data_IF_589056391857
#
_entry.id   IF_589056391857
#
_cell.length_a   1.000
_cell.length_b   1.000
_cell.length_c   1.000
_cell.angle_alpha   90.00
_cell.angle_beta   90.00
_cell.angle_gamma   90.00
#
_symmetry.space_group_name_H-M   'P 1'
#
loop_
_entity.id
_entity.type
_entity.pdbx_description
1 polymer ?
#
# COMPACT_ATOMS: atom_id res chain seq x y z
N UNK A 1 -4.88 4.25 12.92
CA UNK A 1 -4.60 4.45 11.38
C UNK A 1 -3.37 3.66 11.17
N UNK A 2 -3.76 2.98 9.78
CA UNK A 2 -2.92 2.55 9.44
C UNK A 2 -2.00 3.69 8.27
N UNK A 3 -1.00 4.45 8.54
CA UNK A 3 -0.70 5.59 7.68
C UNK A 3 0.23 4.77 6.71
N UNK A 4 0.96 5.29 5.81
CA UNK A 4 1.65 5.03 5.14
C UNK A 4 2.04 5.63 3.94
N UNK A 5 2.97 6.27 3.46
CA UNK A 5 3.13 7.84 2.25
C UNK A 5 3.98 7.25 1.23
N UNK A 6 3.05 6.58 0.23
CA UNK A 6 3.81 7.53 -1.00
C UNK A 6 2.92 7.15 -2.27
N UNK A 7 2.73 7.97 -2.95
CA UNK A 7 2.24 7.45 -4.54
C UNK A 7 3.03 7.28 -5.57
N UNK A 8 3.15 6.13 -6.17
CA UNK A 8 4.19 5.47 -7.08
C UNK A 8 3.28 5.91 -8.33
N UNK A 9 4.58 6.53 -9.19
CA UNK A 9 4.15 6.87 -10.85
C UNK A 9 5.19 5.94 -11.77
N UNK A 10 5.31 4.76 -12.79
CA UNK A 10 5.88 4.20 -13.07
C UNK A 10 5.65 4.09 -14.71
N UNK A 11 7.00 4.09 -15.40
CA UNK A 11 7.04 4.68 -16.88
C UNK A 11 7.60 3.38 -17.65
N UNK A 12 6.90 2.81 -18.66
CA UNK A 12 7.13 2.31 -19.50
C UNK A 12 7.78 0.78 -19.77
N UNK A 13 6.69 0.16 -19.53
CA UNK A 13 7.12 -1.24 -19.42
C UNK A 13 8.18 -1.55 -20.63
N UNK A 14 9.18 -2.01 -20.09
CA UNK A 14 10.35 -2.39 -21.61
C UNK A 14 10.31 -3.56 -21.83
N UNK A 15 10.15 -4.49 -21.28
CA UNK A 15 10.45 -6.27 -21.60
C UNK A 15 9.77 -7.18 -20.49
N UNK A 16 8.81 -7.73 -20.51
CA UNK A 16 8.61 -8.81 -19.45
C UNK A 16 9.13 -10.55 -20.22
N UNK A 17 10.19 -10.30 -21.08
CA UNK A 17 10.38 -11.68 -20.98
C UNK A 17 12.02 -11.29 -21.15
N UNK A 18 13.01 -10.21 -20.52
CA UNK A 18 14.50 -10.35 -20.29
C UNK A 18 14.05 -9.92 -19.16
N UNK A 19 13.89 -11.19 -17.82
CA UNK A 19 14.54 -10.51 -16.54
C UNK A 19 15.48 -9.56 -15.88
N UNK A 20 16.76 -9.85 -16.66
CA UNK A 20 17.81 -8.83 -16.26
C UNK A 20 17.94 -7.47 -17.19
N UNK A 21 16.55 -7.19 -17.57
CA UNK A 21 16.14 -5.43 -17.64
C UNK A 21 15.36 -5.39 -17.24
N UNK A 22 15.44 -3.70 -17.04
CA UNK A 22 14.35 -3.30 -15.67
C UNK A 22 13.08 -3.36 -16.22
N UNK A 23 11.90 -3.54 -15.52
CA UNK A 23 10.14 -3.43 -15.69
C UNK A 23 9.79 -1.86 -16.53
N UNK A 24 10.85 -1.19 -15.99
CA UNK A 24 10.22 0.24 -16.40
C UNK A 24 11.87 1.00 -16.75
N UNK A 25 11.64 1.67 -17.37
CA UNK A 25 12.40 2.83 -17.73
C UNK A 25 12.72 4.29 -16.73
N UNK A 26 11.66 4.64 -16.48
CA UNK A 26 11.82 5.45 -15.06
C UNK A 26 10.71 5.17 -14.26
N UNK A 27 10.77 5.81 -12.97
CA UNK A 27 9.74 5.76 -12.01
C UNK A 27 10.21 7.22 -11.10
N UNK A 28 8.68 7.56 -11.30
CA UNK A 28 8.38 9.27 -10.73
C UNK A 28 7.67 8.53 -9.45
N UNK A 29 8.39 8.92 -8.34
CA UNK A 29 7.69 9.51 -6.76
C UNK A 29 7.18 10.03 -6.37
N UNK A 30 5.96 10.42 -5.93
CA UNK A 30 5.31 11.57 -5.57
C UNK A 30 4.59 11.25 -4.14
N UNK A 31 5.44 11.92 -3.23
CA UNK A 31 5.11 11.92 -1.91
C UNK A 31 4.02 12.42 -1.33
N UNK A 32 2.80 12.08 -0.64
CA UNK A 32 2.03 12.02 0.30
C UNK A 32 1.69 11.93 1.29
N UNK A 33 0.89 12.22 2.10
CA UNK A 33 0.68 11.67 3.80
C UNK A 33 1.33 11.44 4.05
N UNK A 34 2.73 12.17 3.86
CA UNK A 34 3.98 12.59 5.05
C UNK A 34 3.84 14.10 5.71
N UNK A 35 4.67 13.50 6.90
CA UNK A 35 4.44 15.41 7.69
C UNK A 35 5.63 16.08 6.95
N UNK A 36 6.65 15.23 7.37
CA UNK A 36 7.88 15.93 6.45
C UNK A 36 8.31 14.74 4.79
N UNK A 37 7.82 15.34 3.34
CA UNK A 37 8.13 14.31 2.07
C UNK A 37 9.29 14.80 2.07
N UNK A 38 10.37 15.35 1.97
CA UNK A 38 11.59 15.77 1.93
C UNK A 38 12.40 14.53 2.88
N UNK A 39 12.01 14.33 4.03
CA UNK A 39 13.06 13.15 5.10
C UNK A 39 12.44 11.95 4.36
N UNK A 40 10.89 11.76 3.95
CA UNK A 40 11.08 10.40 3.30
C UNK A 40 11.35 9.90 2.11
N UNK A 41 11.73 11.19 1.38
CA UNK A 41 12.32 11.29 -0.01
C UNK A 41 13.74 10.97 0.32
N UNK A 42 14.75 11.47 1.22
CA UNK A 42 15.52 11.23 1.40
C UNK A 42 15.87 9.51 2.05
N UNK A 43 15.27 8.93 3.35
CA UNK A 43 14.97 7.90 4.07
C UNK A 43 14.94 6.97 2.33
N UNK A 44 14.12 7.02 1.70
CA UNK A 44 13.86 6.28 0.47
C UNK A 44 15.46 6.01 -0.03
N UNK A 45 16.19 7.19 -0.41
CA UNK A 45 17.28 7.11 -1.43
C UNK A 45 18.61 6.10 -0.54
N UNK A 46 18.13 6.44 0.78
CA UNK A 46 19.20 5.65 1.57
C UNK A 46 18.59 4.18 1.44
N UNK A 47 17.32 3.54 1.65
CA UNK A 47 17.18 2.55 1.45
C UNK A 47 17.59 1.81 -0.14
N UNK A 48 17.22 2.78 -1.10
CA UNK A 48 17.86 2.26 -2.46
C UNK A 48 19.25 2.26 -2.77
N UNK A 49 19.97 2.70 -1.72
CA UNK A 49 21.61 2.68 -2.19
C UNK A 49 22.28 1.91 -0.95
N UNK A 50 21.17 1.61 0.46
CA UNK A 50 21.69 -0.32 1.23
C UNK A 50 20.91 -1.52 0.27
N UNK A 51 19.76 -1.27 -0.57
CA UNK A 51 19.31 -2.00 -1.47
C UNK A 51 20.36 -2.50 -3.00
N UNK A 52 20.69 -2.04 -3.06
CA UNK A 52 22.30 -1.69 -4.18
C UNK A 52 23.22 -2.76 -3.96
N UNK A 53 22.98 -2.71 -2.30
CA UNK A 53 24.54 -3.81 -1.74
C UNK A 53 23.57 -5.07 -1.53
N UNK A 54 22.59 -5.36 -1.89
CA UNK A 54 21.95 -6.70 -1.64
C UNK A 54 21.85 -7.37 -2.61
N UNK A 55 21.51 -8.79 -2.89
CA UNK A 55 21.40 -10.06 -3.46
C UNK A 55 19.74 -10.13 -3.89
N UNK A 56 19.13 -10.22 -4.53
CA UNK A 56 19.37 -9.45 -5.71
C UNK A 56 20.32 -8.03 -5.76
N UNK A 57 20.51 -7.28 -6.33
CA UNK A 57 20.70 -5.68 -6.24
C UNK A 57 19.84 -4.56 -6.96
N UNK A 58 19.57 -3.92 -6.67
CA UNK A 58 18.37 -2.82 -7.30
C UNK A 58 19.35 -2.49 -8.79
N UNK A 59 18.79 -2.11 -9.72
CA UNK A 59 19.77 -1.83 -10.72
C UNK A 59 20.26 -0.61 -10.36
N UNK A 60 22.21 -0.86 -10.59
CA UNK A 60 22.93 0.37 -10.81
C UNK A 60 22.46 2.06 -10.80
N UNK A 61 21.94 2.45 -12.21
CA UNK A 61 21.42 3.44 -12.75
C UNK A 61 20.00 3.57 -12.42
N UNK A 62 19.51 3.15 -10.59
CA UNK A 62 18.02 3.83 -10.25
C UNK A 62 18.27 5.54 -10.10
N UNK A 63 19.18 5.74 -9.75
CA UNK A 63 19.59 7.11 -9.32
C UNK A 63 18.91 8.04 -10.79
N UNK A 64 19.69 7.49 -11.68
CA UNK A 64 19.34 8.21 -13.21
C UNK A 64 17.71 8.05 -13.38
N UNK A 65 17.03 7.04 -13.16
CA UNK A 65 15.74 6.18 -13.42
C UNK A 65 14.73 6.91 -12.65
N UNK A 66 15.09 7.48 -11.11
CA UNK A 66 14.15 7.88 -10.24
C UNK A 66 14.12 9.47 -10.48
N UNK A 67 12.82 9.75 -10.37
CA UNK A 67 12.18 10.72 -9.93
C UNK A 67 11.58 11.44 -9.12
N UNK A 68 11.82 12.45 -8.04
CA UNK A 68 11.08 12.81 -7.08
C UNK A 68 10.28 13.97 -6.33
N UNK A 69 9.09 13.89 -6.61
CA UNK A 69 8.22 14.86 -6.17
C UNK A 69 7.32 14.81 -4.94
N UNK A 70 6.49 16.16 -4.48
CA UNK A 70 5.47 16.03 -3.04
C UNK A 70 4.52 16.35 -3.81
N UNK A 71 3.53 15.72 -3.48
CA UNK A 71 2.05 16.52 -3.54
C UNK A 71 1.86 17.85 -3.17
N UNK A 72 0.93 18.46 -3.67
CA UNK A 72 0.49 19.89 -3.09
C UNK A 72 0.20 20.49 -2.09
N UNK A 73 -0.38 19.21 -1.70
CA UNK A 73 -1.44 19.24 -0.36
C UNK A 73 -0.94 17.98 1.06
N UNK A 74 -0.65 17.68 1.79
CA UNK A 74 -0.73 16.79 2.52
C UNK A 74 -2.27 16.58 2.90
N UNK A 75 -2.81 15.00 2.88
CA UNK A 75 -3.91 14.60 3.18
C UNK A 75 -4.57 14.18 4.31
N UNK A 76 -2.68 14.14 4.84
CA UNK A 76 -2.74 13.42 6.26
C UNK A 76 -2.98 14.67 7.02
N UNK A 77 -3.63 14.74 8.50
CA UNK A 77 -3.85 15.89 9.55
C UNK A 77 -2.97 15.72 10.49
N UNK A 78 -2.08 14.50 10.88
CA UNK A 78 -1.95 13.93 11.91
C UNK A 78 -0.69 13.45 11.50
N UNK A 79 0.56 13.65 12.30
CA UNK A 79 1.97 12.96 11.77
C UNK A 79 2.04 11.27 12.22
N UNK A 80 2.52 11.13 11.46
CA UNK A 80 2.30 9.70 10.66
C UNK A 80 3.40 8.83 11.79
N UNK A 81 2.79 7.92 12.70
CA UNK A 81 3.75 7.16 13.65
C UNK A 81 5.07 6.53 13.29
N UNK A 82 4.94 5.89 11.80
CA UNK A 82 5.98 5.49 11.09
C UNK A 82 7.04 6.18 11.07
N UNK A 83 6.78 7.42 10.85
CA UNK A 83 7.78 8.72 10.64
C UNK A 83 8.86 9.03 11.57
N UNK A 84 8.83 8.47 13.30
CA UNK A 84 9.61 8.41 13.98
C UNK A 84 10.83 8.16 13.63
N UNK A 85 11.06 7.24 12.25
CA UNK A 85 11.73 6.50 11.77
C UNK A 85 13.36 7.37 11.24
N UNK A 86 12.75 8.20 10.49
CA UNK A 86 13.87 9.28 9.72
C UNK A 86 13.37 10.87 11.10
N UNK A 87 12.69 10.63 11.81
CA UNK A 87 12.72 12.07 12.93
C UNK A 87 14.30 13.05 12.66
N UNK A 88 15.46 12.47 12.88
CA UNK A 88 17.03 12.75 12.98
C UNK A 88 17.31 12.98 11.55
N UNK A 89 16.85 12.55 10.45
CA UNK A 89 17.02 12.68 9.68
C UNK A 89 17.65 14.32 8.94
N UNK A 90 18.38 14.35 8.14
CA UNK A 90 18.18 15.76 7.43
C UNK A 90 18.09 15.85 6.15
N UNK A 91 17.53 16.20 5.58
CA UNK A 91 17.34 15.89 3.90
C UNK A 91 18.16 16.40 2.79
N UNK A 92 19.03 16.30 2.49
CA UNK A 92 19.59 17.22 1.43
C UNK A 92 19.08 17.58 0.07
N UNK A 93 17.75 17.51 -0.20
CA UNK A 93 17.45 18.27 -1.06
C UNK A 93 15.84 18.36 -0.40
N UNK A 94 15.24 19.54 -1.17
CA UNK A 94 13.80 19.59 -1.36
C UNK A 94 12.84 19.00 -2.54
N UNK A 95 11.84 18.24 -2.25
CA UNK A 95 11.39 18.11 -3.43
C UNK A 95 10.92 19.23 -4.03
N UNK A 96 10.36 19.12 -5.52
CA UNK A 96 9.40 20.25 -6.26
C UNK A 96 8.19 19.59 -6.22
N UNK A 97 6.96 20.55 -6.10
CA UNK A 97 5.97 20.19 -6.20
C UNK A 97 5.26 19.17 -7.37
N UNK A 98 4.52 18.10 -7.60
CA UNK A 98 3.77 17.80 -8.33
C UNK A 98 2.66 18.73 -8.65
N UNK A 99 2.76 19.35 -9.90
CA UNK A 99 1.53 19.95 -11.02
C UNK A 99 1.73 18.61 -12.03
N UNK A 100 0.16 18.96 -12.76
CA UNK A 100 0.14 18.16 -14.47
C UNK A 100 1.26 18.64 -15.14
N UNK A 101 1.83 19.79 -15.25
CA UNK A 101 3.53 20.39 -16.01
C UNK A 101 4.84 19.53 -15.34
N UNK A 102 4.90 19.79 -14.15
CA UNK A 102 5.94 19.40 -13.47
C UNK A 102 6.30 17.42 -13.55
N UNK A 103 4.93 16.93 -13.54
CA UNK A 103 5.24 15.54 -13.44
C UNK A 103 4.80 15.26 -14.96
N UNK A 104 4.20 15.76 -16.07
CA UNK A 104 4.63 15.89 -17.62
C UNK A 104 5.84 15.69 -17.66
N UNK A 105 6.65 16.96 -17.50
CA UNK A 105 8.00 16.72 -17.68
C UNK A 105 8.90 16.25 -17.20
N UNK A 106 8.53 15.51 -15.76
CA UNK A 106 8.97 14.03 -15.44
C UNK A 106 8.88 12.63 -16.16
N UNK A 107 7.74 12.64 -16.80
CA UNK A 107 7.59 11.47 -17.62
C UNK A 107 8.36 12.17 -18.80
N UNK A 108 8.51 12.89 -19.53
CA UNK A 108 9.12 13.04 -20.97
C UNK A 108 10.72 12.91 -20.58
N UNK A 109 11.51 13.02 -19.69
CA UNK A 109 12.54 12.16 -19.72
C UNK A 109 12.96 11.06 -19.75
N UNK A 110 11.70 10.16 -19.49
CA UNK A 110 11.86 8.85 -19.82
C UNK A 110 11.19 8.77 -21.43
N UNK A 111 12.04 8.07 -22.18
CA UNK A 111 12.30 7.90 -23.71
C UNK A 111 13.38 8.73 -24.55
N UNK A 112 14.24 7.92 -25.54
CA UNK A 112 14.89 8.17 -26.21
C UNK A 112 14.45 8.37 -27.98
N UNK A 113 13.29 7.81 -28.42
CA UNK A 113 12.67 7.61 -29.48
C UNK A 113 12.01 8.78 -30.10
N UNK A 114 11.23 9.46 -29.71
CA UNK A 114 10.29 10.12 -30.30
C UNK A 114 8.71 9.94 -30.14
N UNK A 115 8.68 8.94 -29.94
CA UNK A 115 6.94 8.58 -29.36
C UNK A 115 7.03 9.00 -27.82
N UNK A 116 5.88 9.64 -27.58
CA UNK A 116 5.57 9.51 -26.02
C UNK A 116 5.40 8.63 -25.16
N UNK A 117 6.38 8.81 -24.02
CA UNK A 117 6.02 7.22 -22.91
C UNK A 117 4.61 7.05 -22.75
N UNK A 118 4.82 5.42 -22.71
CA UNK A 118 3.50 4.71 -22.11
C UNK A 118 3.66 4.89 -20.65
N UNK A 119 2.65 5.11 -19.66
CA UNK A 119 2.47 5.37 -18.25
C UNK A 119 2.02 4.54 -17.46
N UNK A 120 2.12 3.65 -16.56
CA UNK A 120 1.76 3.45 -15.76
C UNK A 120 1.04 4.00 -14.37
N UNK A 121 0.51 3.97 -13.66
CA UNK A 121 0.05 5.24 -11.96
C UNK A 121 -0.13 3.48 -11.33
N UNK A 122 0.25 4.18 -10.20
CA UNK A 122 0.25 3.24 -9.16
C UNK A 122 -0.16 3.99 -7.53
N UNK A 123 -1.48 4.15 -7.59
CA UNK A 123 -1.96 5.24 -6.60
C UNK A 123 -1.82 3.91 -5.08
N UNK A 124 -1.16 4.35 -3.96
CA UNK A 124 -0.42 3.82 -2.97
C UNK A 124 -0.72 4.56 -1.77
N UNK A 125 -1.03 5.51 -1.72
CA UNK A 125 -1.88 6.49 -0.16
C UNK A 125 -2.76 7.59 -0.90
N UNK A 126 -3.23 8.24 0.04
CA UNK A 126 -4.42 9.13 -0.03
C UNK A 126 -4.17 10.24 -0.76
N UNK A 127 -4.96 10.41 -1.56
CA UNK A 127 -4.44 11.91 -2.59
C UNK A 127 -5.38 12.74 -2.64
N UNK A 128 -5.81 14.33 -2.86
CA UNK A 128 -6.43 15.32 -3.41
C UNK A 128 -7.05 14.96 -4.76
N UNK A 129 -8.23 14.62 -5.09
CA UNK A 129 -9.18 14.08 -5.86
C UNK A 129 -8.63 15.26 -7.29
N UNK A 130 -8.68 16.28 -6.94
CA UNK A 130 -7.88 17.45 -7.82
C UNK A 130 -6.82 17.27 -8.61
N UNK A 131 -5.76 17.02 -7.63
CA UNK A 131 -4.26 16.87 -8.18
C UNK A 131 -4.36 15.48 -9.10
N UNK A 132 -5.14 14.19 -8.46
CA UNK A 132 -5.15 13.08 -9.72
C UNK A 132 -6.02 13.46 -10.87
N UNK A 133 -6.84 14.43 -11.06
CA UNK A 133 -7.27 14.83 -12.34
C UNK A 133 -6.25 15.95 -13.13
N UNK A 134 -5.91 16.84 -12.31
CA UNK A 134 -4.76 17.29 -12.74
C UNK A 134 -3.60 16.87 -13.47
N UNK A 135 -3.64 15.10 -12.93
CA UNK A 135 -2.30 14.39 -13.40
C UNK A 135 -2.70 13.97 -14.67
N UNK A 136 -3.83 13.00 -14.79
CA UNK A 136 -4.41 12.35 -15.49
C UNK A 136 -4.92 13.39 -16.97
N UNK A 137 -5.08 14.75 -16.29
CA UNK A 137 -5.16 15.56 -17.77
C UNK A 137 -3.70 16.09 -18.50
N UNK A 138 -2.91 15.66 -17.84
CA UNK A 138 -1.26 16.07 -18.12
C UNK A 138 -0.41 15.41 -18.73
N UNK A 139 -0.60 13.50 -17.76
CA UNK A 139 0.05 12.94 -18.43
C UNK A 139 -0.10 12.28 -19.74
N UNK A 140 0.87 11.83 -20.75
CA UNK A 140 0.65 11.14 -22.08
C UNK A 140 0.35 9.84 -22.09
N UNK A 141 -0.61 9.13 -22.89
CA UNK A 141 -0.54 7.95 -23.01
C UNK A 141 -0.56 7.04 -21.93
N UNK A 142 -1.84 7.16 -20.61
CA UNK A 142 -2.00 6.05 -19.70
C UNK A 142 -2.44 4.97 -20.26
N UNK A 143 -1.84 3.93 -19.93
CA UNK A 143 -2.03 2.19 -20.08
C UNK A 143 -2.91 1.96 -18.93
N UNK A 144 -2.24 1.62 -17.62
CA UNK A 144 -2.68 1.53 -16.41
C UNK A 144 -2.70 2.26 -15.51
N UNK A 145 -4.10 2.70 -14.65
CA UNK A 145 -4.10 3.43 -13.40
C UNK A 145 -4.42 2.38 -12.11
N UNK A 146 -3.50 1.56 -11.44
CA UNK A 146 -4.05 1.02 -10.39
C UNK A 146 -4.47 1.83 -8.85
N UNK A 147 -5.41 1.07 -8.42
CA UNK A 147 -6.20 1.81 -7.20
C UNK A 147 -6.34 0.73 -6.31
N UNK A 148 -5.41 0.58 -5.07
CA UNK A 148 -5.39 -0.11 -4.25
C UNK A 148 -6.46 0.31 -3.06
N UNK A 149 -7.33 -0.55 -3.31
CA UNK A 149 -9.09 0.11 -2.40
C UNK A 149 -8.47 -0.67 -0.69
N UNK A 150 -8.78 0.62 -0.21
CA UNK A 150 -8.61 0.68 1.71
C UNK A 150 -7.88 2.22 1.76
N UNK A 151 -7.14 2.54 2.55
CA UNK A 151 -6.92 3.35 3.54
C UNK A 151 -6.14 4.79 1.65
N UNK A 152 -5.40 4.03 1.28
CA UNK A 152 -4.55 4.35 0.12
C UNK A 152 -5.40 4.59 -1.00
N UNK A 153 -6.74 3.94 -0.86
CA UNK A 153 -7.64 4.89 -2.13
C UNK A 153 -8.46 5.66 -1.49
N UNK A 154 -8.13 6.76 -0.61
CA UNK A 154 -9.03 7.80 0.23
C UNK A 154 -8.69 8.69 -1.14
N UNK A 155 -9.82 9.88 -1.27
CA UNK A 155 -9.52 11.24 -1.33
C UNK A 155 -9.88 12.63 -0.63
N UNK A 156 -8.80 13.65 -0.52
CA UNK A 156 -9.06 13.85 0.70
C UNK A 156 -8.56 13.75 1.83
N UNK A 157 -9.16 14.80 2.85
CA UNK A 157 -8.57 14.73 3.97
C UNK A 157 -10.20 14.65 4.88
N UNK A 158 -9.76 12.83 5.27
CA UNK A 158 -10.80 13.05 6.38
C UNK A 158 -10.22 12.63 7.73
N UNK A 159 -11.43 12.97 8.53
CA UNK A 159 -10.69 13.27 10.23
C UNK A 159 -12.39 13.63 11.14
N UNK A 160 -12.35 12.74 12.01
CA UNK A 160 -13.28 12.85 13.26
C UNK A 160 -13.62 14.33 13.51
N UNK A 161 -12.96 15.29 13.27
CA UNK A 161 -13.65 16.66 13.35
C UNK A 161 -14.27 17.52 12.54
N UNK A 162 -14.47 16.83 11.22
CA UNK A 162 -15.32 17.07 10.11
C UNK A 162 -16.54 17.40 10.75
N UNK A 163 -17.38 18.64 10.56
CA UNK A 163 -19.35 18.44 10.76
C UNK A 163 -19.76 17.55 10.01
N UNK A 164 -20.91 17.10 10.23
CA UNK A 164 -21.63 16.41 9.72
C UNK A 164 -21.71 16.40 8.14
N UNK A 165 -21.98 17.66 7.72
CA UNK A 165 -22.08 18.26 6.35
C UNK A 165 -20.72 17.89 5.73
N UNK A 166 -19.95 17.93 5.83
CA UNK A 166 -18.95 17.99 5.20
C UNK A 166 -17.98 16.38 5.35
N UNK A 167 -18.50 15.95 6.42
CA UNK A 167 -18.38 14.28 6.35
C UNK A 167 -19.02 14.24 5.08
N UNK A 168 -20.41 14.40 5.00
CA UNK A 168 -20.74 13.62 4.04
C UNK A 168 -20.59 14.21 2.96
N UNK A 169 -20.40 14.94 2.25
CA UNK A 169 -20.07 15.96 1.33
C UNK A 169 -18.46 15.40 0.41
N UNK A 170 -17.38 15.06 1.87
CA UNK A 170 -16.59 14.54 1.32
C UNK A 170 -16.59 12.98 0.55
N UNK A 171 -17.69 12.09 2.09
CA UNK A 171 -17.44 10.72 1.22
C UNK A 171 -17.95 10.55 -0.27
N UNK A 172 -19.25 11.45 -0.16
CA UNK A 172 -19.79 11.39 -1.40
C UNK A 172 -18.94 12.06 -2.76
N UNK A 173 -18.01 12.76 -2.89
CA UNK A 173 -16.82 13.38 -3.20
C UNK A 173 -15.97 11.89 -3.56
N UNK A 174 -15.78 11.38 -2.63
CA UNK A 174 -15.08 9.77 -2.53
C UNK A 174 -15.61 9.05 -3.39
N UNK A 175 -16.82 8.92 -3.43
CA UNK A 175 -17.50 7.99 -3.94
C UNK A 175 -17.57 8.60 -5.25
N UNK A 176 -18.00 9.20 -6.00
CA UNK A 176 -17.96 9.94 -7.15
C UNK A 176 -16.79 9.90 -8.48
N UNK A 177 -15.75 10.44 -7.08
CA UNK A 177 -14.54 10.07 -7.78
C UNK A 177 -14.04 8.08 -8.19
N UNK A 178 -13.95 7.21 -7.43
CA UNK A 178 -14.07 5.82 -7.74
C UNK A 178 -15.12 5.71 -9.06
N UNK A 179 -16.31 5.80 -8.89
CA UNK A 179 -17.13 5.70 -9.79
C UNK A 179 -16.83 5.86 -11.34
N UNK A 180 -16.27 7.06 -11.31
CA UNK A 180 -16.40 7.99 -12.41
C UNK A 180 -14.73 7.64 -13.11
N UNK A 181 -13.95 7.51 -12.37
CA UNK A 181 -12.36 7.46 -12.64
C UNK A 181 -11.89 6.82 -13.88
N UNK A 182 -12.74 5.58 -14.30
CA UNK A 182 -12.56 4.53 -15.27
C UNK A 182 -12.94 5.62 -17.13
N UNK A 183 -14.29 6.71 -16.68
CA UNK A 183 -14.78 7.05 -17.65
C UNK A 183 -13.91 8.35 -17.87
N UNK A 184 -13.39 9.31 -16.70
CA UNK A 184 -12.69 10.77 -17.20
C UNK A 184 -11.13 10.05 -17.22
N UNK A 185 -10.66 8.42 -17.06
CA UNK A 185 -9.30 8.08 -17.56
C UNK A 185 -9.18 8.27 -19.20
N UNK A 186 -10.50 6.85 -19.95
CA UNK A 186 -11.02 6.96 -21.02
C UNK A 186 -11.20 7.94 -21.36
N UNK A 187 -11.65 9.30 -21.47
CA UNK A 187 -12.34 10.17 -22.25
C UNK A 187 -10.44 10.83 -23.15
N UNK A 188 -9.72 10.53 -22.36
CA UNK A 188 -8.46 11.32 -22.38
C UNK A 188 -7.31 10.28 -23.03
N UNK A 189 -7.44 9.01 -21.98
CA UNK A 189 -6.19 7.56 -22.92
C UNK A 189 -7.62 6.90 -23.32
N UNK A 190 -7.88 6.71 -24.16
CA UNK A 190 -9.05 5.82 -25.19
C UNK A 190 -8.63 4.44 -24.41
N UNK A 191 -7.16 3.73 -24.56
CA UNK A 191 -6.90 2.75 -24.24
C UNK A 191 -6.67 1.87 -22.57
N UNK A 192 -6.92 3.22 -21.46
CA UNK A 192 -6.84 3.07 -20.48
C UNK A 192 -7.68 2.02 -19.57
N UNK A 193 -6.52 1.21 -18.64
CA UNK A 193 -7.75 0.29 -17.70
C UNK A 193 -7.46 0.79 -16.39
N UNK A 194 -8.40 1.19 -15.59
CA UNK A 194 -8.33 0.85 -14.08
C UNK A 194 -8.70 -0.51 -13.51
N UNK A 195 -8.04 -0.53 -12.75
CA UNK A 195 -7.62 -1.84 -11.93
C UNK A 195 -7.47 -1.39 -10.73
N UNK A 196 -8.16 -2.02 -9.89
CA UNK A 196 -8.83 -2.05 -8.46
C UNK A 196 -8.30 -3.78 -8.08
N UNK A 197 -7.52 -2.92 -6.87
CA UNK A 197 -7.09 -4.84 -6.28
C UNK A 197 -7.46 -4.22 -4.63
N UNK A 198 -7.65 -5.57 -3.58
CA UNK A 198 -8.27 -5.65 -2.60
C UNK A 198 -8.14 -6.77 -1.75
N UNK A 199 -7.71 -7.04 -0.80
CA UNK A 199 -7.27 -8.49 0.36
C UNK A 199 -8.45 -9.29 -0.25
N UNK A 200 -9.57 -9.19 0.31
CA UNK A 200 -10.21 -10.77 0.07
C UNK A 200 -10.90 -11.28 -1.07
N UNK A 201 -10.87 -9.90 -2.03
CA UNK A 201 -11.21 -10.28 -2.92
C UNK A 201 -10.55 -10.72 -4.22
N UNK A 202 -8.92 -10.09 -3.89
CA UNK A 202 -7.85 -10.31 -5.25
C UNK A 202 -6.70 -11.44 -4.72
N UNK A 203 -6.98 -11.33 -3.24
CA UNK A 203 -6.17 -13.14 -2.88
C UNK A 203 -7.02 -13.66 -2.48
N UNK A 204 -6.91 -15.16 -2.58
CA UNK A 204 -7.41 -16.07 -1.83
C UNK A 204 -7.18 -16.54 -0.19
N UNK A 205 -6.16 -15.77 -0.37
CA UNK A 205 -5.74 -16.12 1.59
C UNK A 205 -5.47 -15.00 1.85
N UNK A 206 -6.15 -14.21 3.32
CA UNK A 206 -6.83 -13.37 3.86
C UNK A 206 -4.65 -12.81 4.72
N UNK A 207 -4.10 -14.04 4.91
CA UNK A 207 -2.54 -13.09 4.81
C UNK A 207 -1.78 -12.41 3.67
N UNK A 208 -2.37 -12.54 2.70
CA UNK A 208 -1.75 -12.01 1.53
C UNK A 208 -1.37 -10.51 1.70
N UNK A 209 -1.78 -9.78 2.80
CA UNK A 209 -0.37 -8.76 2.90
C UNK A 209 0.34 -8.71 3.41
N UNK A 210 0.97 -10.03 4.01
CA UNK A 210 2.42 -9.90 5.19
C UNK A 210 3.16 -10.84 4.32
N UNK A 211 4.49 -10.76 4.64
CA UNK A 211 5.58 -11.67 3.96
C UNK A 211 6.35 -12.08 5.68
N UNK A 212 6.53 -13.88 5.12
CA UNK A 212 7.36 -13.83 6.40
C UNK A 212 8.34 -13.20 6.50
N UNK A 213 9.09 -13.39 7.33
CA UNK A 213 10.27 -12.48 7.95
C UNK A 213 11.78 -13.20 7.38
N UNK A 214 11.36 -14.44 7.31
CA UNK A 214 12.60 -14.98 6.76
C UNK A 214 12.93 -15.08 5.45
N UNK A 215 11.92 -14.61 4.55
CA UNK A 215 11.88 -14.74 2.92
C UNK A 215 12.17 -12.72 2.96
N UNK A 216 11.55 -12.21 3.59
CA UNK A 216 11.99 -10.79 3.35
C UNK A 216 13.56 -11.08 3.81
N UNK A 217 14.43 -11.23 4.80
CA UNK A 217 15.87 -10.96 5.17
C UNK A 217 16.61 -11.51 3.82
N UNK A 218 15.97 -12.62 2.81
CA UNK A 218 16.97 -12.62 1.65
C UNK A 218 16.73 -10.89 0.85
N UNK A 219 15.91 -10.36 1.06
CA UNK A 219 15.57 -9.24 -0.40
C UNK A 219 15.88 -8.28 0.23
N UNK A 220 15.78 -7.88 1.51
CA UNK A 220 15.64 -6.62 1.64
C UNK A 220 17.04 -6.50 3.21
N UNK A 221 17.70 -4.73 3.28
CA UNK A 221 18.02 -4.83 4.34
C UNK A 221 17.60 -4.99 5.29
N UNK A 222 18.91 -5.25 6.20
CA UNK A 222 18.68 -5.41 7.71
C UNK A 222 17.70 -4.76 8.84
N UNK A 223 18.37 -2.96 8.29
CA UNK A 223 18.04 -2.01 8.99
C UNK A 223 16.86 -1.45 8.72
N UNK A 224 16.23 -1.83 7.40
CA UNK A 224 15.02 -1.53 7.08
C UNK A 224 13.94 -2.61 7.50
N UNK A 225 14.13 -4.25 7.24
CA UNK A 225 13.69 -5.19 8.40
C UNK A 225 13.49 -4.91 9.65
N UNK A 226 14.00 -4.16 10.63
CA UNK A 226 14.47 -3.61 11.67
C UNK A 226 13.08 -2.41 12.26
N UNK A 227 13.18 -1.72 10.93
CA UNK A 227 12.42 -1.00 11.17
C UNK A 227 10.67 -1.00 11.07
N UNK A 228 10.69 -2.25 9.88
CA UNK A 228 9.37 -2.78 9.39
C UNK A 228 8.95 -3.84 10.55
N UNK A 229 9.57 -4.11 11.27
CA UNK A 229 9.08 -5.10 12.59
C UNK A 229 8.43 -3.84 13.47
N UNK A 230 9.69 -2.81 13.34
CA UNK A 230 8.91 -1.92 15.11
C UNK A 230 7.68 -1.10 14.21
N UNK A 231 6.59 -1.81 13.46
CA UNK A 231 5.32 -0.43 13.42
C UNK A 231 4.78 -0.81 14.53
N UNK A 232 4.62 0.40 14.92
CA UNK A 232 3.58 1.09 15.80
C UNK A 232 2.15 0.23 15.84
N UNK A 233 2.00 0.01 14.72
CA UNK A 233 0.10 -0.95 14.10
C UNK A 233 0.05 -1.81 15.09
N UNK A 234 1.33 -3.09 15.50
CA UNK A 234 1.55 -3.99 16.79
C UNK A 234 1.02 -3.48 17.72
N UNK A 235 1.30 -2.36 18.22
CA UNK A 235 1.13 -2.32 19.78
C UNK A 235 -0.32 -1.60 20.02
N UNK A 236 -0.60 -0.75 18.72
CA UNK A 236 -2.18 -0.15 19.10
C UNK A 236 -2.93 -0.86 19.03
N UNK A 237 -2.99 -1.93 17.93
CA UNK A 237 -3.99 -3.03 18.10
C UNK A 237 -4.05 -4.00 19.16
N UNK A 238 -3.02 -3.95 19.77
CA UNK A 238 -2.98 -4.39 20.82
C UNK A 238 -3.66 -4.04 22.62
N UNK A 239 -3.21 -2.96 22.42
CA UNK A 239 -3.58 -1.96 23.32
C UNK A 239 -5.40 -1.90 23.07
N UNK A 240 -5.79 -1.83 21.59
CA UNK A 240 -6.92 -1.67 21.64
C UNK A 240 -8.14 -3.29 21.61
N UNK A 241 -7.54 -3.60 21.39
CA UNK A 241 -8.05 -5.39 22.02
C UNK A 241 -7.85 -5.38 23.63
N UNK A 242 -6.67 -5.43 23.87
CA UNK A 242 -6.83 -5.59 25.43
C UNK A 242 -8.12 -4.73 26.07
N UNK A 243 -8.77 -4.03 25.63
CA UNK A 243 -9.98 -3.47 26.15
C UNK A 243 -10.92 -4.63 26.17
N UNK A 244 -11.36 -4.99 25.02
CA UNK A 244 -12.54 -6.12 24.78
C UNK A 244 -12.05 -7.72 25.69
N UNK A 245 -10.67 -7.67 25.84
CA UNK A 245 -10.69 -8.77 26.22
C UNK A 245 -11.06 -9.24 27.64
N UNK A 246 -11.32 -10.52 28.33
CA UNK A 246 -11.94 -10.60 29.48
C UNK A 246 -10.59 -10.78 30.76
N UNK A 247 -11.12 -10.27 31.64
CA UNK A 247 -10.43 -9.70 33.07
C UNK A 247 -9.25 -10.72 33.49
N UNK A 248 -9.35 -11.62 33.37
CA UNK A 248 -8.61 -12.95 33.54
C UNK A 248 -7.27 -12.92 32.40
N UNK A 249 -7.34 -12.52 31.39
CA UNK A 249 -6.51 -12.92 30.35
C UNK A 249 -5.76 -11.38 29.85
N UNK A 250 -6.52 -10.44 30.42
CA UNK A 250 -5.93 -8.69 29.80
C UNK A 250 -5.03 -8.51 30.39
N UNK A 251 -4.04 -8.23 29.27
CA UNK A 251 -2.65 -7.80 29.91
C UNK A 251 -3.02 -6.63 31.08
N UNK A 252 -1.92 -7.10 31.79
CA UNK A 252 -1.77 -5.69 33.03
C UNK A 252 -0.70 -4.40 33.12
N UNK A 253 0.09 -4.94 32.45
CA UNK A 253 1.24 -4.26 32.73
C UNK A 253 1.74 -3.87 31.37
N UNK A 254 0.76 -3.36 30.50
CA UNK A 254 1.47 -2.71 29.35
C UNK A 254 2.09 -1.14 29.85
N UNK A 255 3.33 -1.24 29.15
CA UNK A 255 4.48 -0.38 29.50
C UNK A 255 3.79 1.36 28.81
N UNK A 256 3.50 2.27 29.90
CA UNK A 256 3.14 3.80 29.28
C UNK A 256 3.48 4.72 28.57
N UNK A 257 5.05 4.05 28.37
CA UNK A 257 6.11 4.45 27.44
C UNK A 257 6.38 3.29 25.79
N UNK A 258 5.42 4.34 24.28
CA UNK A 258 4.83 3.78 23.17
C UNK A 258 6.25 2.25 22.88
N UNK A 259 7.35 3.11 23.14
CA UNK A 259 8.37 2.70 22.33
C UNK A 259 9.10 1.78 23.26
N UNK A 260 9.08 1.45 24.44
CA UNK A 260 9.30 0.15 25.55
C UNK A 260 8.19 -0.83 24.86
N UNK A 261 6.80 -0.35 24.96
CA UNK A 261 5.84 -1.55 24.62
C UNK A 261 6.22 -2.03 22.96
N UNK A 262 6.55 -1.33 22.43
CA UNK A 262 6.73 -1.54 20.75
C UNK A 262 7.93 -2.94 21.02
N UNK A 263 9.35 -2.84 21.64
CA UNK A 263 10.12 -3.01 21.74
C UNK A 263 9.79 -4.34 22.89
N UNK A 264 8.88 -4.93 23.45
CA UNK A 264 8.61 -5.47 24.30
C UNK A 264 7.47 -7.02 23.00
N UNK A 265 6.66 -6.15 22.48
CA UNK A 265 6.07 -6.59 21.37
C UNK A 265 7.08 -7.68 20.20
N UNK A 266 7.67 -6.81 19.97
CA UNK A 266 8.66 -7.22 18.57
C UNK A 266 9.60 -8.33 19.22
N UNK A 267 9.65 -7.95 20.46
CA UNK A 267 10.80 -9.33 21.38
C UNK A 267 9.41 -10.68 21.09
N UNK A 268 8.63 -10.44 22.03
CA UNK A 268 7.62 -11.52 21.68
C UNK A 268 6.52 -11.47 20.36
N UNK A 269 7.37 -11.34 19.27
CA UNK A 269 7.03 -12.00 17.82
C UNK A 269 8.24 -12.77 17.63
N UNK A 270 9.35 -12.13 17.78
CA UNK A 270 10.67 -12.75 17.29
C UNK A 270 11.24 -14.36 18.19
N UNK A 271 10.63 -13.93 19.66
CA UNK A 271 11.31 -15.31 20.19
C UNK A 271 9.99 -15.90 21.18
N UNK A 272 9.87 -16.97 21.64
CA UNK A 272 8.54 -17.82 21.97
C UNK A 272 9.02 -17.36 23.90
N UNK A 273 7.76 -17.48 24.47
CA UNK A 273 8.05 -16.17 25.96
C UNK A 273 6.83 -16.31 26.50
N UNK A 274 6.99 -16.12 28.09
CA UNK A 274 5.75 -15.70 28.50
C UNK A 274 4.77 -14.52 28.25
N UNK A 275 5.36 -13.59 27.45
CA UNK A 275 4.52 -12.02 27.04
C UNK A 275 3.65 -12.57 25.99
N UNK A 276 4.68 -13.41 24.83
CA UNK A 276 3.77 -13.99 23.71
C UNK A 276 2.67 -14.84 24.06
N UNK A 277 2.72 -15.57 25.15
CA UNK A 277 2.20 -16.78 25.26
C UNK A 277 0.45 -15.24 26.42
N UNK A 278 1.19 -14.65 26.95
CA UNK A 278 -0.28 -14.14 27.35
C UNK A 278 -0.86 -12.93 26.23
N UNK A 279 0.18 -11.88 25.16
CA UNK A 279 -0.65 -11.45 24.37
C UNK A 279 -1.63 -12.59 23.37
N UNK A 280 -0.69 -13.67 23.19
CA UNK A 280 -2.42 -14.37 22.76
C UNK A 280 -3.53 -14.73 23.29
N UNK A 281 -2.91 -15.36 24.29
CA UNK A 281 -4.72 -15.24 24.79
C UNK A 281 -5.59 -14.43 25.57
N UNK A 282 -4.74 -13.38 25.35
CA UNK A 282 -5.51 -11.87 25.64
C UNK A 282 -6.21 -11.89 24.11
N UNK A 283 -5.05 -11.48 22.91
CA UNK A 283 -6.14 -11.71 21.31
C UNK A 283 -7.23 -12.96 21.01
N UNK A 284 -7.02 -14.13 21.54
CA UNK A 284 -7.62 -14.97 21.60
C UNK A 284 -9.43 -14.38 22.40
N UNK A 285 -9.35 -14.36 23.05
CA UNK A 285 -9.95 -13.60 24.39
C UNK A 285 -11.38 -12.23 23.20
N UNK A 286 -10.57 -11.56 23.22
CA UNK A 286 -10.75 -10.33 22.04
C UNK A 286 -11.49 -10.64 20.91
N UNK A 287 -10.78 -11.49 20.28
CA UNK A 287 -11.19 -12.26 18.88
C UNK A 287 -12.53 -12.72 19.26
N UNK A 288 -12.83 -13.12 20.44
CA UNK A 288 -14.15 -14.10 20.61
C UNK A 288 -15.11 -13.21 20.85
N UNK A 289 -14.97 -11.48 21.53
CA UNK A 289 -15.79 -10.02 22.01
C UNK A 289 -16.88 -10.04 20.65
N UNK A 290 -18.20 -10.56 20.99
CA UNK A 290 -18.71 -9.95 20.14
C UNK A 290 -19.08 -8.08 20.22
N UNK A 291 -18.79 -7.88 21.35
CA UNK A 291 -18.60 -6.05 21.53
C UNK A 291 -18.02 -5.56 21.18
N UNK A 292 -16.89 -6.23 20.65
CA UNK A 292 -15.61 -5.53 19.84
C UNK A 292 -15.45 -5.19 18.48
N UNK A 293 -16.11 -6.90 17.79
CA UNK A 293 -16.85 -6.92 16.41
C UNK A 293 -17.77 -6.13 16.21
N UNK A 294 -18.41 -5.22 17.37
CA UNK A 294 -19.77 -4.45 17.11
C UNK A 294 -19.07 -3.15 16.78
N UNK A 295 -18.42 -2.19 17.84
CA UNK A 295 -18.01 -1.15 18.27
C UNK A 295 -16.83 -0.86 17.30
N UNK A 296 -15.66 -1.62 16.68
CA UNK A 296 -14.67 -1.82 16.10
C UNK A 296 -14.54 -2.70 15.23
N UNK A 297 -15.10 -3.40 13.95
CA UNK A 297 -15.28 -4.05 13.49
C UNK A 297 -13.99 -4.41 12.63
N UNK A 298 -13.43 -3.17 12.46
CA UNK A 298 -12.04 -3.43 11.46
C UNK A 298 -11.06 -4.01 12.16
N UNK A 299 -11.00 -3.35 13.45
CA UNK A 299 -9.53 -4.15 14.45
C UNK A 299 -9.90 -5.30 14.84
N UNK A 300 -11.08 -5.77 15.18
CA UNK A 300 -11.73 -7.28 15.60
C UNK A 300 -10.93 -8.12 14.26
N UNK A 301 -11.73 -7.65 13.41
CA UNK A 301 -11.27 -8.36 12.17
C UNK A 301 -9.40 -8.65 11.87
N UNK A 302 -8.83 -7.66 12.13
CA UNK A 302 -7.51 -7.58 11.88
C UNK A 302 -6.78 -8.19 13.29
N UNK A 303 -7.38 -8.26 14.36
CA UNK A 303 -7.21 -8.89 15.61
C UNK A 303 -7.35 -10.63 15.17
N UNK A 304 -8.53 -11.03 14.99
CA UNK A 304 -8.86 -12.49 14.41
C UNK A 304 -7.81 -13.05 13.39
N UNK A 305 -8.08 -12.22 12.30
CA UNK A 305 -7.14 -12.80 10.73
C UNK A 305 -5.79 -12.77 10.87
N UNK A 306 -4.95 -11.31 11.26
CA UNK A 306 -3.97 -11.07 11.45
C UNK A 306 -3.00 -11.53 12.79
N UNK A 307 -3.30 -10.77 13.53
CA UNK A 307 -2.49 -10.92 15.36
C UNK A 307 -2.66 -12.38 16.03
N UNK A 308 -3.83 -13.09 15.76
CA UNK A 308 -3.94 -14.27 16.69
C UNK A 308 -2.79 -15.27 15.85
N UNK A 309 -2.93 -15.21 14.39
CA UNK A 309 -1.83 -16.12 14.24
C UNK A 309 -0.52 -15.86 14.14
N UNK A 310 -0.28 -14.44 14.16
CA UNK A 310 1.39 -13.99 14.12
C UNK A 310 1.88 -14.62 15.99
N UNK A 311 1.07 -14.75 16.51
CA UNK A 311 0.98 -14.93 17.81
C UNK A 311 1.08 -16.70 18.14
N UNK A 312 0.45 -17.26 17.16
CA UNK A 312 -0.06 -18.71 17.53
C UNK A 312 1.26 -19.32 17.29
N UNK A 313 1.64 -20.83 17.72
CA UNK A 313 2.68 -21.54 17.18
C UNK A 313 4.06 -21.52 17.55
N UNK A 314 5.01 -21.84 16.64
CA UNK A 314 6.33 -21.25 16.80
C UNK A 314 6.17 -19.85 16.36
N UNK A 315 7.49 -18.56 16.71
CA UNK A 315 7.41 -17.87 16.13
C UNK A 315 8.22 -17.98 15.16
N UNK A 316 7.43 -17.30 13.81
CA UNK A 316 7.22 -17.00 12.53
C UNK A 316 6.76 -15.58 12.23
N UNK A 317 7.44 -14.55 12.69
CA UNK A 317 7.00 -12.90 12.85
C UNK A 317 6.64 -13.03 10.90
N UNK A 318 5.80 -11.99 10.94
CA UNK A 318 5.29 -11.46 8.95
C UNK A 318 6.07 -9.38 8.65
N UNK A 319 6.47 -9.27 8.20
CA UNK A 319 6.19 -7.98 7.40
C UNK A 319 5.25 -7.58 6.70
N UNK A 320 4.55 -6.26 7.05
CA UNK A 320 3.39 -6.18 6.27
C UNK A 320 4.03 -5.36 4.94
N UNK A 321 3.49 -6.39 3.72
CA UNK A 321 3.94 -5.59 2.48
C UNK A 321 2.62 -5.78 1.47
N UNK A 322 1.18 -5.77 1.89
CA UNK A 322 0.21 -5.71 1.32
C UNK A 322 0.32 -4.72 0.47
N UNK A 323 1.06 -3.11 -0.04
CA UNK A 323 0.97 -2.27 -1.31
C UNK A 323 1.81 -2.81 -2.33
N UNK A 324 2.83 -3.75 -1.57
CA UNK A 324 4.26 -4.23 -2.71
C UNK A 324 3.45 -5.11 -3.74
N UNK A 325 3.10 -6.21 -2.26
CA UNK A 325 1.92 -7.08 -3.22
C UNK A 325 0.96 -7.05 -4.16
N UNK A 326 0.00 -5.86 -3.60
CA UNK A 326 -0.98 -5.48 -4.90
C UNK A 326 -0.42 -5.12 -6.34
N UNK A 327 0.86 -4.22 -6.23
CA UNK A 327 1.25 -3.68 -7.22
C UNK A 327 2.03 -5.07 -8.19
N UNK A 328 2.76 -6.14 -7.35
CA UNK A 328 3.50 -7.18 -7.51
C UNK A 328 2.46 -7.81 -8.65
N UNK A 329 0.80 -8.22 -7.86
CA UNK A 329 -0.18 -8.68 -8.41
C UNK A 329 -0.21 -8.54 -9.77
N UNK A 330 -0.76 -6.86 -10.09
CA UNK A 330 -1.10 -6.04 -11.22
C UNK A 330 0.25 -6.44 -12.21
N UNK A 331 1.04 -6.07 -12.33
CA UNK A 331 2.47 -6.30 -12.45
C UNK A 331 2.88 -7.99 -13.06
N UNK A 332 2.45 -8.94 -12.64
CA UNK A 332 2.56 -10.46 -13.11
C UNK A 332 0.85 -10.51 -14.25
N UNK A 333 0.08 -10.73 -13.87
CA UNK A 333 -1.39 -10.17 -14.87
C UNK A 333 -0.72 -9.46 -15.60
N UNK A 334 -0.20 -8.38 -15.79
CA UNK A 334 0.28 -7.99 -17.28
C UNK A 334 1.26 -8.28 -17.50
N UNK A 335 2.44 -9.32 -17.29
CA UNK A 335 3.13 -9.77 -17.72
C UNK A 335 2.70 -11.44 -18.43
N UNK A 336 1.40 -11.82 -17.81
CA UNK A 336 0.74 -12.55 -17.88
C UNK A 336 0.16 -12.86 -19.77
N UNK A 337 -0.62 -11.45 -19.39
CA UNK A 337 -0.75 -10.74 -20.44
C UNK A 337 -0.31 -11.16 -21.83
N UNK A 338 0.67 -10.16 -21.95
CA UNK A 338 1.93 -10.44 -22.60
C UNK A 338 2.27 -11.39 -23.27
N UNK A 339 2.85 -12.28 -22.27
CA UNK A 339 3.43 -13.60 -22.51
C UNK A 339 2.81 -14.58 -23.39
N UNK A 340 1.14 -14.39 -23.38
CA UNK A 340 0.27 -15.22 -23.74
C UNK A 340 0.01 -16.74 -22.73
N UNK A 341 0.75 -16.74 -21.70
CA UNK A 341 1.07 -17.85 -21.10
C UNK A 341 -0.35 -18.68 -20.21
N UNK A 342 -0.76 -19.45 -20.64
CA UNK A 342 -2.27 -19.42 -19.98
C UNK A 342 -2.02 -19.93 -18.45
N UNK A 343 -1.37 -19.00 -17.75
CA UNK A 343 -0.92 -18.89 -16.27
C UNK A 343 -1.83 -18.01 -15.61
N UNK A 344 -2.03 -18.37 -14.19
CA UNK A 344 -3.34 -17.79 -13.51
C UNK A 344 -3.06 -16.36 -12.44
N UNK A 345 -2.05 -15.73 -13.32
CA UNK A 345 -1.76 -14.15 -12.11
C UNK A 345 -2.67 -13.62 -12.05
N UNK A 346 -4.13 -14.02 -12.13
CA UNK A 346 -5.46 -13.81 -12.04
C UNK A 346 -6.20 -13.07 -12.53
N UNK A 347 -7.14 -12.77 -12.57
CA UNK A 347 -8.45 -12.82 -13.48
C UNK A 347 -8.99 -11.27 -13.32
N UNK A 348 -9.65 -10.15 -14.51
CA UNK A 348 -10.08 -9.09 -14.26
C UNK A 348 -11.33 -9.62 -14.35
N UNK A 349 -12.47 -8.70 -13.07
CA UNK A 349 -13.76 -8.81 -13.31
C UNK A 349 -14.33 -7.14 -13.73
N UNK A 350 -15.20 -7.27 -14.33
CA UNK A 350 -15.87 -5.49 -13.99
C UNK A 350 -16.24 -5.12 -12.58
N UNK A 351 -15.57 -3.82 -12.86
CA UNK A 351 -16.27 -3.31 -10.99
C UNK A 351 -17.45 -3.08 -10.58
N UNK A 352 -17.45 -3.00 -9.72
CA UNK A 352 -19.39 -2.26 -9.38
C UNK A 352 -18.50 -1.56 -7.99
N UNK A 353 -18.47 -0.14 -8.32
CA UNK A 353 -18.18 1.24 -6.66
C UNK A 353 -19.07 1.77 -6.28
N UNK A 354 -19.44 1.34 -5.26
CA UNK A 354 -20.32 1.43 -3.94
C UNK A 354 -20.43 3.19 -4.04
N UNK A 355 -21.46 3.57 -4.03
CA UNK A 355 -22.03 5.08 -4.33
C UNK A 355 -22.93 5.66 -2.84
N UNK A 356 -22.65 5.36 -1.61
CA UNK A 356 -24.03 4.94 -0.42
C UNK A 356 -22.75 4.69 0.40
N UNK A 357 -21.90 4.97 0.65
CA UNK A 357 -20.82 5.40 1.97
C UNK A 357 -20.86 6.64 2.25
N UNK A 358 -21.18 6.97 3.37
CA UNK A 358 -21.54 8.37 4.76
C UNK A 358 -20.20 8.56 5.09
N UNK A 359 -19.65 7.38 5.10
CA UNK A 359 -17.87 7.78 6.37
C UNK A 359 -17.12 7.82 5.57
N UNK A 360 -16.21 9.08 5.05
CA UNK A 360 -15.19 9.50 4.44
C UNK A 360 -13.99 9.06 5.31
N UNK A 361 -14.08 8.20 6.37
CA UNK A 361 -12.80 7.63 6.69
C UNK A 361 -12.86 6.28 6.09
N UNK A 362 -13.72 5.92 5.74
CA UNK A 362 -14.18 4.32 4.69
C UNK A 362 -13.73 4.63 3.47
N UNK A 363 -13.06 4.12 2.74
CA UNK A 363 -13.14 4.21 1.09
C UNK A 363 -14.35 3.95 0.56
N UNK A 364 -15.22 4.09 -0.43
CA UNK A 364 -16.11 3.48 -1.01
C UNK A 364 -15.89 2.07 -1.53
N UNK A 365 -17.22 1.00 -1.12
CA UNK A 365 -16.47 -0.47 -1.52
C UNK A 365 -16.37 -0.77 -2.69
N UNK A 366 -15.77 -1.36 -3.13
CA UNK A 366 -15.74 -1.77 -4.85
C UNK A 366 -16.04 -3.76 -4.70
N UNK A 367 -16.62 -3.73 -5.58
CA UNK A 367 -16.96 -5.47 -5.39
C UNK A 367 -17.20 -5.91 -7.15
N UNK A 368 -17.31 -6.69 -7.30
CA UNK A 368 -17.11 -7.48 -8.83
C UNK A 368 -18.44 -7.89 -9.35
N UNK A 369 -18.79 -8.17 -10.90
CA UNK A 369 -20.16 -8.54 -10.72
C UNK A 369 -20.71 -7.31 -11.96
N UNK A 370 -20.10 -6.33 -12.50
CA UNK A 370 -20.80 -5.38 -12.68
C UNK A 370 -20.97 -5.62 -14.38
N UNK A 371 -22.26 -4.80 -15.22
CA UNK A 371 -22.80 -5.34 -16.40
C UNK A 371 -21.36 -5.47 -17.18
N UNK A 372 -20.62 -3.81 -17.11
CA UNK A 372 -19.18 -3.80 -18.28
C UNK A 372 -18.64 -3.22 -17.03
N UNK A 373 -17.14 -3.53 -17.81
CA UNK A 373 -15.87 -2.81 -17.05
C UNK A 373 -15.71 -0.91 -17.48
N UNK A 374 -16.53 -0.82 -18.73
CA UNK A 374 -16.38 0.46 -19.68
C UNK A 374 -16.84 1.63 -18.94
N UNK A 375 -17.71 1.53 -17.75
CA UNK A 375 -17.90 2.65 -16.96
C UNK A 375 -16.58 2.65 -15.69
N UNK A 376 -16.90 1.73 -14.78
CA UNK A 376 -16.61 1.53 -13.25
C UNK A 376 -14.81 0.95 -13.87
N UNK A 377 -14.21 0.43 -14.75
CA UNK A 377 -13.10 -0.40 -14.67
C UNK A 377 -13.36 -2.05 -14.18
N UNK A 378 -11.98 -2.15 -13.82
CA UNK A 378 -11.74 -3.95 -13.35
C UNK A 378 -11.56 -4.16 -11.94
N UNK A 379 -11.77 -4.70 -11.25
CA UNK A 379 -11.18 -5.45 -9.98
C UNK A 379 -10.48 -6.88 -10.38
N UNK A 380 -8.98 -6.90 -9.82
CA UNK A 380 -8.19 -8.15 -10.30
C UNK A 380 -8.40 -9.72 -9.03
N UNK A 381 -8.86 -10.26 -9.41
CA UNK A 381 -9.29 -11.30 -8.40
C UNK A 381 -8.19 -13.08 -8.93
N UNK A 382 -8.57 -13.66 -7.96
CA UNK A 382 -7.72 -14.94 -7.81
C UNK A 382 -6.53 -14.96 -7.56
N UNK A 383 -5.60 -13.77 -7.40
CA UNK A 383 -4.44 -13.88 -7.23
C UNK A 383 -3.81 -14.82 -6.21
N UNK A 384 -2.67 -15.35 -6.30
CA UNK A 384 -2.22 -16.28 -5.09
C UNK A 384 -0.77 -15.76 -4.87
N UNK A 385 -0.32 -15.11 -3.29
CA UNK A 385 0.82 -14.64 -3.61
C UNK A 385 1.95 -15.62 -3.05
N UNK A 386 1.78 -17.06 -3.20
CA UNK A 386 2.72 -17.96 -3.23
C UNK A 386 3.47 -17.97 -4.33
N UNK A 387 2.23 -17.95 -5.08
CA UNK A 387 2.98 -17.72 -6.63
C UNK A 387 3.70 -16.75 -7.17
N UNK A 388 3.41 -15.59 -6.15
CA UNK A 388 4.22 -14.31 -6.80
C UNK A 388 5.86 -14.20 -5.82
N UNK A 389 5.51 -15.11 -4.65
CA UNK A 389 7.15 -15.14 -4.20
C UNK A 389 7.60 -16.20 -4.93
N UNK A 390 7.17 -17.48 -5.67
CA UNK A 390 7.89 -18.11 -6.16
C UNK A 390 8.23 -17.74 -7.66
N UNK A 391 7.57 -16.56 -8.44
CA UNK A 391 8.11 -15.84 -9.48
C UNK A 391 9.13 -14.92 -9.10
N UNK A 392 9.13 -13.86 -7.89
CA UNK A 392 10.16 -13.30 -7.57
C UNK A 392 11.29 -14.08 -6.89
N UNK A 393 11.35 -15.25 -6.47
CA UNK A 393 12.76 -16.09 -6.35
C UNK A 393 12.73 -16.58 -7.28
N UNK A 394 12.13 -16.82 -8.53
CA UNK A 394 12.65 -17.27 -9.87
C UNK A 394 13.55 -15.93 -10.81
N UNK A 395 13.01 -14.80 -10.37
CA UNK A 395 13.67 -13.80 -11.11
C UNK A 395 15.07 -13.68 -10.61
N UNK A 396 15.24 -13.72 -9.33
CA UNK A 396 16.42 -13.32 -8.86
C UNK A 396 17.81 -15.02 -8.15
N UNK A 397 16.93 -15.80 -8.20
CA UNK A 397 17.95 -17.37 -8.17
C UNK A 397 18.29 -17.73 -9.64
#
# INVERSE_FOLDING_TARGET
>A
MDDKAAVAVTLLKRDAQNPAKPQYDRVVLVFTGASDRNKIASGMVDYLARAERRTPPVPKDWRDRTGWLQARTNVMVEEVPHERWYKNLKPEWSLDVATGPSLAASVAKAGGGGDPPLVDVFQIAPYEDKDVWEFIDALPNINIYHLFYGYNSRQGTASDKLSAEDSKALAQRQADFHATLQGRLKAKHAQARLIFTQNPISFSNPGAGSQELAWCRQYFPEEDITMALSDPFWTRLIEEANTYADAAVRLQNVPKNEDDFLRQVVGARLKDGPLRKQILAMLQSAAGSETFKKESSRSHGRVSNILVNEFTGTPSPTLELGDANHITAVLEYLDGEAAKSGGAAGKLLPAVCDKTEQNPMLPPKVDTGGPTAATEGWVLTGCDIKQTRADIERLFG
#
